data_IF_062845875416
#
_entry.id   IF_062845875416
#
_cell.length_a   1.000
_cell.length_b   1.000
_cell.length_c   1.000
_cell.angle_alpha   90.00
_cell.angle_beta   90.00
_cell.angle_gamma   90.00
#
_symmetry.space_group_name_H-M   'P 1'
#
loop_
_entity.id
_entity.type
_entity.pdbx_description
1 polymer ?
#
# COMPACT_ATOMS: atom_id res chain seq x y z
N UNK A 1 -10.96 11.22 -19.61
CA UNK A 1 -11.58 10.03 -19.29
C UNK A 1 -12.47 9.68 -17.97
N UNK A 2 -11.91 10.05 -16.85
CA UNK A 2 -13.00 10.11 -15.74
C UNK A 2 -13.65 11.41 -15.71
N UNK A 3 -15.21 11.60 -15.44
CA UNK A 3 -15.89 12.27 -15.57
C UNK A 3 -16.91 12.39 -14.07
N UNK A 4 -17.51 13.33 -14.11
CA UNK A 4 -18.70 13.87 -12.79
C UNK A 4 -20.03 14.30 -13.25
N UNK A 5 -20.99 13.45 -13.06
CA UNK A 5 -22.21 14.35 -13.64
C UNK A 5 -22.76 15.11 -12.91
N UNK A 6 -23.07 16.39 -13.07
CA UNK A 6 -23.68 17.21 -11.68
C UNK A 6 -23.19 17.65 -10.45
N UNK A 7 -21.53 17.66 -10.92
CA UNK A 7 -20.81 18.14 -9.71
C UNK A 7 -20.96 19.72 -9.37
N UNK A 8 -21.38 20.21 -10.51
CA UNK A 8 -21.57 21.50 -10.39
C UNK A 8 -22.57 22.06 -9.66
N UNK A 9 -23.71 21.25 -9.16
CA UNK A 9 -24.30 21.80 -8.11
C UNK A 9 -23.78 21.55 -7.05
N UNK A 10 -23.00 20.84 -6.48
CA UNK A 10 -22.72 21.26 -5.41
C UNK A 10 -21.64 22.36 -4.52
N UNK A 11 -22.40 23.02 -3.51
CA UNK A 11 -21.42 24.50 -2.71
C UNK A 11 -20.23 23.86 -3.04
N UNK A 12 -19.39 23.14 -2.65
CA UNK A 12 -18.03 22.89 -3.14
C UNK A 12 -17.75 22.67 -3.88
N UNK A 13 -18.04 22.76 -5.26
CA UNK A 13 -17.89 22.91 -6.76
C UNK A 13 -16.68 24.15 -6.77
N UNK A 14 -15.59 23.31 -7.43
CA UNK A 14 -14.42 24.03 -7.83
C UNK A 14 -13.63 24.49 -6.20
N UNK A 15 -13.83 24.14 -5.16
CA UNK A 15 -12.87 24.37 -4.44
C UNK A 15 -12.47 23.03 -3.96
N UNK A 16 -11.26 23.48 -3.29
CA UNK A 16 -10.39 22.09 -2.38
C UNK A 16 -11.31 21.52 -1.30
N UNK A 17 -12.36 21.87 -0.83
CA UNK A 17 -13.05 21.26 0.00
C UNK A 17 -13.69 20.02 -0.52
N UNK A 18 -13.89 19.06 0.12
CA UNK A 18 -14.53 17.75 -0.10
C UNK A 18 -15.90 18.00 0.28
N UNK A 19 -17.16 17.79 -1.09
CA UNK A 19 -18.70 17.94 -1.01
C UNK A 19 -19.02 16.94 0.16
N UNK A 20 -19.63 17.06 1.08
CA UNK A 20 -20.44 16.22 1.79
C UNK A 20 -21.34 14.85 1.40
N UNK A 21 -21.56 13.91 1.49
CA UNK A 21 -22.24 12.85 1.20
C UNK A 21 -23.46 13.19 0.87
N UNK A 22 -23.90 13.84 1.80
CA UNK A 22 -25.43 13.93 1.85
C UNK A 22 -25.84 15.20 0.36
N UNK A 23 -24.72 16.04 0.29
CA UNK A 23 -25.13 16.79 -0.78
C UNK A 23 -24.29 15.78 -2.57
N UNK A 24 -24.07 14.92 -2.29
CA UNK A 24 -23.49 14.35 -3.33
C UNK A 24 -25.16 13.28 -4.22
N UNK A 25 -25.63 12.88 -2.76
CA UNK A 25 -26.77 12.15 -3.35
C UNK A 25 -27.87 13.00 -3.10
N UNK A 26 -27.92 13.68 -3.02
CA UNK A 26 -29.40 15.11 -3.25
C UNK A 26 -28.89 15.33 -4.62
N UNK A 27 -27.85 15.72 -4.99
CA UNK A 27 -27.39 15.80 -6.48
C UNK A 27 -27.68 15.17 -7.29
N UNK A 28 -27.12 14.01 -6.95
CA UNK A 28 -27.48 12.92 -7.66
C UNK A 28 -26.07 13.02 -8.55
N UNK A 29 -25.37 13.22 -8.01
CA UNK A 29 -23.93 13.30 -8.39
C UNK A 29 -23.51 11.64 -8.88
N UNK A 30 -22.70 11.63 -10.10
CA UNK A 30 -22.08 10.28 -10.55
C UNK A 30 -20.68 10.26 -11.01
N UNK A 31 -20.58 9.59 -10.78
CA UNK A 31 -18.64 9.28 -11.32
C UNK A 31 -17.99 8.40 -12.08
N UNK A 32 -17.51 8.57 -13.38
CA UNK A 32 -17.35 6.88 -13.94
C UNK A 32 -16.68 7.46 -14.99
N UNK A 33 -16.74 6.75 -15.89
CA UNK A 33 -15.90 6.89 -17.51
C UNK A 33 -16.58 7.44 -18.72
N UNK A 34 -16.26 8.31 -19.71
CA UNK A 34 -17.40 8.76 -20.62
C UNK A 34 -17.88 7.22 -21.35
N UNK A 35 -19.21 7.30 -22.15
CA UNK A 35 -19.30 6.03 -23.03
C UNK A 35 -18.66 5.30 -23.46
N UNK A 36 -17.93 6.47 -24.45
CA UNK A 36 -16.36 5.46 -25.19
C UNK A 36 -15.60 4.74 -24.23
N UNK A 37 -14.96 5.39 -23.40
CA UNK A 37 -14.04 4.31 -23.35
C UNK A 37 -14.81 3.20 -21.90
N UNK A 38 -15.84 3.56 -21.42
CA UNK A 38 -16.52 2.61 -20.67
C UNK A 38 -16.90 0.98 -21.91
N UNK A 39 -17.21 1.68 -23.15
CA UNK A 39 -17.49 0.78 -24.22
C UNK A 39 -16.45 -0.42 -24.60
N UNK A 40 -15.08 0.53 -24.15
CA UNK A 40 -13.69 0.06 -24.57
C UNK A 40 -13.03 -1.39 -23.60
N UNK A 41 -13.26 -0.71 -22.53
CA UNK A 41 -13.45 -1.11 -20.88
C UNK A 41 -14.35 -2.60 -20.87
N UNK A 42 -15.19 -2.61 -21.50
CA UNK A 42 -16.18 -3.77 -21.28
C UNK A 42 -15.78 -5.00 -22.22
N UNK A 43 -15.66 -4.39 -23.24
CA UNK A 43 -15.22 -5.16 -24.47
C UNK A 43 -14.05 -5.97 -24.11
N UNK A 44 -13.23 -5.35 -23.61
CA UNK A 44 -11.70 -6.66 -23.37
C UNK A 44 -11.40 -6.63 -22.25
N UNK A 45 -11.48 -7.59 -21.86
CA UNK A 45 -10.86 -8.50 -20.29
C UNK A 45 -9.48 -7.87 -20.41
N UNK A 46 -8.73 -8.02 -21.27
CA UNK A 46 -7.35 -8.09 -21.49
C UNK A 46 -6.85 -6.71 -21.14
N UNK A 47 -7.56 -5.48 -21.63
CA UNK A 47 -7.26 -3.87 -21.36
C UNK A 47 -7.73 -3.63 -20.08
N UNK A 48 -8.84 -4.55 -19.42
CA UNK A 48 -9.04 -3.84 -18.33
C UNK A 48 -8.10 -4.97 -17.27
N UNK A 49 -7.59 -6.16 -17.02
CA UNK A 49 -6.10 -6.53 -16.68
C UNK A 49 -5.07 -5.93 -16.65
N UNK A 50 -4.65 -5.54 -17.78
CA UNK A 50 -3.53 -4.40 -17.95
C UNK A 50 -4.10 -3.02 -17.38
N UNK A 51 -4.98 -2.53 -17.30
CA UNK A 51 -5.19 -1.33 -16.17
C UNK A 51 -5.35 -1.71 -14.60
N UNK A 52 -5.69 -2.40 -14.24
CA UNK A 52 -6.05 -3.23 -13.25
C UNK A 52 -4.59 -3.32 -12.52
N UNK A 53 -3.49 -4.02 -13.53
CA UNK A 53 -2.06 -4.24 -12.89
C UNK A 53 -1.66 -2.80 -12.94
N UNK A 54 -1.76 -1.73 -13.79
CA UNK A 54 -0.63 -0.77 -13.51
C UNK A 54 -1.34 0.00 -12.48
N UNK A 55 -2.55 0.07 -11.73
CA UNK A 55 -2.76 0.93 -10.90
C UNK A 55 -2.30 -0.17 -9.53
N UNK A 56 -2.55 -1.87 -9.87
CA UNK A 56 -1.75 -2.19 -8.31
C UNK A 56 -0.50 -1.83 -8.29
N UNK A 57 0.32 -1.95 -9.35
CA UNK A 57 1.76 -1.71 -9.29
C UNK A 57 2.00 -0.33 -8.85
N UNK A 58 1.41 0.68 -9.11
CA UNK A 58 1.51 1.89 -9.18
C UNK A 58 1.07 2.42 -7.57
N UNK A 59 0.34 1.94 -6.88
CA UNK A 59 -0.51 2.36 -5.50
C UNK A 59 -0.41 1.43 -5.00
N UNK A 60 -0.10 -0.05 -4.40
CA UNK A 60 0.18 -1.24 -3.86
C UNK A 60 0.93 -1.68 -3.52
N UNK A 61 1.09 -1.92 -2.10
CA UNK A 61 2.63 -2.46 -2.49
C UNK A 61 2.18 -4.36 -2.63
N UNK A 62 3.67 -5.04 -2.68
CA UNK A 62 3.48 -6.51 -3.45
C UNK A 62 2.30 -7.34 -2.55
N UNK A 63 2.77 -7.19 -0.96
CA UNK A 63 2.17 -8.06 -0.20
C UNK A 63 0.96 -8.29 -0.24
N UNK A 64 0.14 -6.63 -0.57
CA UNK A 64 -1.70 -7.07 -1.02
C UNK A 64 -2.01 -6.73 -2.16
N UNK A 65 -1.05 -7.06 -3.06
CA UNK A 65 -1.52 -6.99 -4.79
C UNK A 65 -2.43 -8.30 -5.02
N UNK A 66 -1.97 -9.33 -4.58
CA UNK A 66 -2.41 -10.48 -4.60
C UNK A 66 -3.82 -10.85 -4.43
N UNK A 67 -3.72 -10.44 -3.27
CA UNK A 67 -5.03 -10.41 -2.28
C UNK A 67 -6.41 -9.32 -2.67
N UNK A 68 -6.20 -8.15 -3.43
CA UNK A 68 -6.39 -7.37 -3.90
C UNK A 68 -7.27 -7.72 -5.22
N UNK A 69 -6.17 -8.47 -5.96
CA UNK A 69 -6.48 -9.04 -7.36
C UNK A 69 -8.08 -9.95 -7.21
N UNK A 70 -7.43 -11.26 -6.08
CA UNK A 70 -8.54 -12.12 -6.08
C UNK A 70 -9.88 -11.49 -5.48
N UNK A 71 -9.87 -10.51 -4.70
CA UNK A 71 -10.95 -10.19 -4.24
C UNK A 71 -11.88 -9.49 -5.30
N UNK A 72 -10.88 -8.43 -5.75
CA UNK A 72 -11.73 -7.87 -7.65
C UNK A 72 -12.17 -9.00 -8.29
N UNK A 73 -11.84 -10.16 -8.11
CA UNK A 73 -11.86 -10.91 -9.55
C UNK A 73 -11.08 -11.08 -10.67
N UNK A 74 -9.74 -10.09 -10.60
CA UNK A 74 -9.18 -9.98 -11.49
C UNK A 74 -7.63 -11.77 -11.29
N UNK A 75 -8.41 -12.00 -12.73
CA UNK A 75 -6.99 -13.32 -13.49
C UNK A 75 -5.75 -12.09 -13.48
N UNK A 76 -4.80 -11.83 -12.44
CA UNK A 76 -3.56 -10.96 -12.89
C UNK A 76 -2.63 -12.11 -12.38
N UNK A 77 -1.73 -12.18 -13.73
CA UNK A 77 -0.63 -12.75 -13.14
C UNK A 77 0.54 -11.70 -13.34
N UNK A 78 0.32 -10.96 -11.84
CA UNK A 78 1.70 -10.99 -11.31
C UNK A 78 3.13 -11.06 -11.35
N UNK A 79 3.59 -10.61 -12.28
CA UNK A 79 5.09 -11.18 -11.84
C UNK A 79 5.76 -10.27 -10.95
N UNK A 80 6.12 -11.36 -10.02
CA UNK A 80 6.69 -11.33 -8.82
C UNK A 80 8.05 -10.48 -9.38
N UNK A 81 8.18 -9.33 -8.92
CA UNK A 81 9.12 -8.22 -9.17
C UNK A 81 10.89 -8.69 -8.15
N UNK A 82 11.53 -8.86 -8.80
CA UNK A 82 12.83 -9.61 -7.80
C UNK A 82 12.96 -8.19 -7.01
N UNK A 83 12.86 -8.50 -5.81
CA UNK A 83 12.81 -7.89 -4.46
C UNK A 83 14.82 -7.69 -4.20
N UNK A 84 15.29 -6.76 -3.81
CA UNK A 84 16.52 -6.43 -4.05
C UNK A 84 17.00 -7.20 -2.40
N UNK A 85 17.67 -8.40 -2.85
CA UNK A 85 18.06 -9.17 -1.77
C UNK A 85 19.22 -8.98 -0.81
N UNK A 86 19.84 -7.62 -1.27
CA UNK A 86 21.02 -7.09 -0.56
C UNK A 86 19.99 -5.63 0.48
N UNK A 87 19.31 -5.37 0.16
CA UNK A 87 18.46 -4.36 1.03
C UNK A 87 17.79 -5.50 2.08
N UNK A 88 17.24 -6.25 1.74
CA UNK A 88 16.72 -7.26 2.85
C UNK A 88 17.92 -8.19 3.55
N UNK A 89 18.83 -8.16 2.99
CA UNK A 89 19.88 -8.78 4.21
C UNK A 89 19.97 -7.69 4.98
N UNK A 90 20.46 -6.77 4.62
CA UNK A 90 20.83 -5.54 5.54
C UNK A 90 19.85 -4.80 6.58
N UNK A 91 18.77 -4.94 6.42
CA UNK A 91 17.91 -4.43 6.95
C UNK A 91 17.38 -5.28 7.92
N UNK A 92 17.67 -7.10 8.09
CA UNK A 92 17.38 -8.00 8.73
C UNK A 92 18.78 -8.07 9.86
N UNK A 93 19.93 -7.57 9.30
CA UNK A 93 21.06 -7.89 9.87
C UNK A 93 20.76 -6.30 10.84
N UNK A 94 20.14 -5.44 10.33
CA UNK A 94 20.33 -4.14 10.90
C UNK A 94 19.49 -4.31 12.39
N UNK A 95 18.35 -5.13 12.48
CA UNK A 95 17.33 -5.80 13.13
C UNK A 95 17.97 -7.11 14.24
N UNK A 96 18.93 -7.53 13.67
CA UNK A 96 19.64 -9.04 14.40
C UNK A 96 18.32 -10.15 14.21
N UNK A 97 17.93 -10.03 13.22
CA UNK A 97 16.88 -10.52 12.24
C UNK A 97 15.69 -10.98 13.43
N UNK A 98 14.88 -9.92 14.17
CA UNK A 98 13.89 -9.97 14.68
C UNK A 98 13.04 -8.94 13.98
N UNK A 99 11.51 -9.41 14.35
CA UNK A 99 10.51 -8.58 14.08
C UNK A 99 10.65 -7.23 14.52
N UNK A 100 10.81 -6.47 14.30
CA UNK A 100 10.77 -4.85 15.19
C UNK A 100 9.30 -4.56 16.31
N UNK A 101 8.46 -5.61 15.87
CA UNK A 101 7.19 -5.30 17.07
C UNK A 101 7.15 -5.91 17.86
N UNK A 102 6.89 -6.98 17.59
CA UNK A 102 7.02 -8.88 18.46
C UNK A 102 8.54 -9.56 18.99
N UNK A 103 9.36 -9.20 18.07
CA UNK A 103 10.50 -9.61 18.31
C UNK A 103 10.58 -11.46 18.07
N UNK A 104 9.64 -11.83 16.93
CA UNK A 104 9.62 -13.14 16.25
C UNK A 104 11.01 -13.17 15.47
N UNK A 105 11.91 -14.02 15.00
CA UNK A 105 13.12 -14.71 15.00
C UNK A 105 13.22 -15.81 14.63
N UNK A 106 12.26 -16.65 14.31
CA UNK A 106 12.09 -18.16 13.74
C UNK A 106 13.07 -18.09 12.69
N UNK A 107 13.73 -19.02 12.98
CA UNK A 107 15.00 -19.60 11.85
C UNK A 107 15.19 -21.03 11.57
N UNK A 108 14.87 -21.60 10.23
CA UNK A 108 15.74 -23.03 9.64
C UNK A 108 16.65 -22.88 9.55
N UNK A 109 17.84 -23.41 9.99
CA UNK A 109 18.86 -23.43 9.85
C UNK A 109 19.24 -22.14 9.90
N UNK A 110 20.12 -21.49 8.76
CA UNK A 110 21.01 -19.82 9.14
C UNK A 110 19.99 -19.34 8.23
N UNK A 111 18.76 -19.71 7.87
CA UNK A 111 17.43 -19.04 6.71
C UNK A 111 16.14 -18.64 7.75
N UNK A 112 16.40 -17.03 7.81
CA UNK A 112 14.99 -16.24 8.75
C UNK A 112 14.11 -17.05 8.02
N UNK A 113 12.27 -17.42 8.96
CA UNK A 113 11.11 -17.40 8.02
C UNK A 113 10.54 -16.75 8.30
N UNK A 114 9.88 -16.15 7.88
CA UNK A 114 8.41 -15.61 7.87
C UNK A 114 9.15 -14.29 8.22
N UNK A 115 10.28 -13.52 8.40
CA UNK A 115 11.34 -12.52 8.30
C UNK A 115 11.58 -11.85 6.99
N UNK A 116 10.70 -10.60 7.15
CA UNK A 116 10.60 -9.56 5.43
C UNK A 116 11.23 -8.39 6.23
N UNK A 117 11.58 -7.70 5.17
CA UNK A 117 12.38 -6.32 4.78
C UNK A 117 11.03 -5.29 4.10
N UNK A 118 10.59 -4.29 5.10
CA UNK A 118 9.19 -3.64 5.12
C UNK A 118 10.09 -2.59 4.14
N UNK A 119 9.48 -1.57 3.50
CA UNK A 119 9.87 -0.30 3.19
C UNK A 119 9.26 0.47 3.80
N UNK A 120 9.80 1.83 4.73
CA UNK A 120 8.76 2.47 5.51
C UNK A 120 8.03 3.84 4.55
N UNK A 121 8.89 4.18 3.56
CA UNK A 121 8.41 4.73 2.01
C UNK A 121 8.60 3.87 1.03
N UNK A 122 7.36 3.43 0.40
CA UNK A 122 7.70 2.26 -0.27
C UNK A 122 8.23 2.80 -1.59
N UNK A 123 8.90 1.89 -2.57
CA UNK A 123 9.49 1.93 -3.26
C UNK A 123 8.86 2.72 -4.91
N UNK A 124 7.76 2.27 -4.59
CA UNK A 124 6.98 3.03 -6.01
C UNK A 124 6.48 4.53 -5.88
N UNK A 125 6.99 4.81 -4.74
CA UNK A 125 6.84 6.29 -4.17
C UNK A 125 8.20 6.59 -4.17
N UNK A 126 9.14 6.03 -4.57
CA UNK A 126 11.06 6.52 -4.70
C UNK A 126 11.38 6.44 -3.33
N UNK A 127 10.96 5.43 -2.53
CA UNK A 127 11.68 5.03 -1.14
C UNK A 127 12.65 4.33 -1.54
N UNK A 128 14.06 4.92 -0.91
CA UNK A 128 15.18 4.46 -0.95
C UNK A 128 15.47 2.62 -0.38
N UNK A 129 16.29 1.97 -0.81
CA UNK A 129 16.79 0.29 -0.77
C UNK A 129 17.54 0.77 0.40
N UNK A 130 17.39 1.21 1.74
CA UNK A 130 18.56 1.63 2.28
C UNK A 130 17.66 1.02 3.51
N UNK A 131 19.12 0.73 4.61
CA UNK A 131 18.12 0.31 6.01
C UNK A 131 17.79 1.27 6.53
N UNK A 132 17.81 3.01 6.80
CA UNK A 132 16.81 3.80 7.51
C UNK A 132 15.46 3.79 6.69
N UNK A 133 14.91 3.37 6.00
CA UNK A 133 14.11 3.19 5.35
C UNK A 133 13.28 2.14 5.50
N UNK A 134 14.23 1.00 6.27
CA UNK A 134 13.85 -0.44 6.25
C UNK A 134 13.10 -0.90 7.65
N UNK A 135 12.26 -1.41 7.92
CA UNK A 135 11.84 -2.24 8.94
C UNK A 135 12.04 -3.72 8.95
N UNK A 136 12.44 -4.57 9.53
CA UNK A 136 12.42 -5.99 9.83
C UNK A 136 10.64 -6.42 10.65
N UNK A 137 10.19 -7.20 9.95
CA UNK A 137 8.58 -7.23 10.25
C UNK A 137 8.05 -9.07 9.82
N UNK A 138 8.14 -9.37 10.87
CA UNK A 138 7.50 -11.03 10.50
C UNK A 138 6.47 -10.92 9.30
N UNK A 139 5.58 -11.31 8.84
CA UNK A 139 4.71 -11.78 7.72
C UNK A 139 3.35 -11.17 7.75
N UNK A 140 2.90 -11.00 9.55
CA UNK A 140 1.62 -10.86 10.21
C UNK A 140 1.93 -9.52 9.92
N UNK A 141 3.06 -8.93 10.66
CA UNK A 141 3.12 -7.08 10.71
C UNK A 141 3.59 -6.42 9.69
N UNK A 142 4.18 -7.10 8.65
CA UNK A 142 4.51 -6.93 7.32
C UNK A 142 2.65 -6.77 7.06
N UNK A 143 2.65 -7.40 6.60
CA UNK A 143 0.73 -7.17 6.01
C UNK A 143 0.11 -6.00 7.15
N UNK A 144 0.04 -6.16 8.48
CA UNK A 144 -0.39 -5.11 8.76
C UNK A 144 -0.19 -3.68 8.30
N UNK A 145 0.86 -3.62 8.23
CA UNK A 145 2.12 -2.50 8.06
C UNK A 145 1.69 -2.01 6.64
N UNK A 146 1.56 -2.82 5.09
CA UNK A 146 1.62 -2.47 3.90
C UNK A 146 -0.11 -2.01 3.74
N UNK A 147 -1.30 -2.79 5.32
CA UNK A 147 -2.62 -2.11 4.96
C UNK A 147 -2.88 -1.41 5.58
N UNK A 148 -1.83 -0.24 6.50
CA UNK A 148 -2.38 0.74 7.58
C UNK A 148 -2.79 0.26 8.88
N UNK A 149 -2.56 -1.11 9.14
CA UNK A 149 -3.48 -1.29 10.26
C UNK A 149 -2.64 -0.79 11.29
N UNK A 150 -1.38 -0.47 11.02
CA UNK A 150 -0.30 -0.22 11.93
C UNK A 150 0.49 0.70 11.38
N UNK A 151 1.43 1.42 12.34
CA UNK A 151 1.85 2.73 11.77
C UNK A 151 3.16 2.96 12.46
N UNK A 152 3.48 4.37 11.88
CA UNK A 152 5.75 4.53 12.79
C UNK A 152 4.69 6.06 13.00
N UNK A 153 4.42 6.19 14.65
CA UNK A 153 4.70 7.57 14.76
C UNK A 153 5.59 8.54 15.23
N UNK A 154 5.90 9.77 14.09
CA UNK A 154 7.07 10.32 14.05
C UNK A 154 7.18 11.53 15.39
N UNK A 155 6.77 11.00 16.90
CA UNK A 155 6.85 11.88 17.95
C UNK A 155 8.26 11.43 18.23
N UNK A 156 9.37 12.68 18.41
CA UNK A 156 10.37 12.89 19.47
C UNK A 156 10.32 12.13 20.31
N UNK A 157 10.45 11.00 20.95
CA UNK A 157 10.93 10.67 22.71
C UNK A 157 11.51 11.47 22.67
N UNK A 158 11.27 12.44 23.99
CA UNK A 158 12.56 13.34 24.22
C UNK A 158 13.84 12.90 25.20
N UNK A 159 14.11 11.87 25.13
CA UNK A 159 14.49 10.59 26.45
C UNK A 159 15.73 9.48 26.51
N UNK A 160 15.30 9.31 24.92
CA UNK A 160 16.65 7.53 24.66
C UNK A 160 16.97 8.32 23.92
N UNK A 161 18.91 7.80 23.97
CA UNK A 161 19.92 7.90 22.88
C UNK A 161 19.72 6.56 21.90
N UNK A 162 18.64 5.67 21.85
CA UNK A 162 18.14 4.64 21.00
C UNK A 162 16.64 4.78 20.71
N UNK A 163 15.68 5.86 20.05
CA UNK A 163 14.49 5.64 19.80
C UNK A 163 14.48 4.20 18.85
N UNK A 164 13.65 3.90 19.36
CA UNK A 164 12.82 2.56 19.42
C UNK A 164 11.53 3.24 18.66
N UNK A 165 11.09 2.86 17.61
CA UNK A 165 10.10 3.52 17.00
C UNK A 165 8.35 2.84 17.81
N UNK A 166 7.72 3.75 18.17
CA UNK A 166 6.43 3.37 18.82
C UNK A 166 5.79 3.20 17.71
N UNK A 167 5.33 2.21 18.02
CA UNK A 167 4.14 1.53 16.64
C UNK A 167 2.67 1.35 17.30
N UNK A 168 1.77 2.21 16.93
CA UNK A 168 0.57 2.67 17.28
C UNK A 168 -0.76 1.92 16.34
N UNK A 169 -1.75 0.79 16.69
CA UNK A 169 -2.49 0.25 16.54
C UNK A 169 -3.56 1.65 15.99
N UNK A 170 -4.08 1.54 14.72
CA UNK A 170 -5.15 2.45 14.44
C UNK A 170 -6.72 2.09 15.26
N UNK A 171 -7.08 2.07 16.13
CA UNK A 171 -8.71 1.41 16.40
C UNK A 171 -9.79 1.70 15.54
#
# INVERSE_FOLDING_TARGET
FWQLQNAERCSTFGSSRRPPAGELVEHNVAGGFDKQHYDQLIKSKSLINSLARQILEAHFTESIQEELADELGFELLLLRKQRDPLFRQQVLRAYNYECAICGFNMRHDNTSVALEAAHIKWKQYGGPCEIPNGLALCAIHHKAFDKGSIGLCHERCNSDPHPTPEIRSRG
#
